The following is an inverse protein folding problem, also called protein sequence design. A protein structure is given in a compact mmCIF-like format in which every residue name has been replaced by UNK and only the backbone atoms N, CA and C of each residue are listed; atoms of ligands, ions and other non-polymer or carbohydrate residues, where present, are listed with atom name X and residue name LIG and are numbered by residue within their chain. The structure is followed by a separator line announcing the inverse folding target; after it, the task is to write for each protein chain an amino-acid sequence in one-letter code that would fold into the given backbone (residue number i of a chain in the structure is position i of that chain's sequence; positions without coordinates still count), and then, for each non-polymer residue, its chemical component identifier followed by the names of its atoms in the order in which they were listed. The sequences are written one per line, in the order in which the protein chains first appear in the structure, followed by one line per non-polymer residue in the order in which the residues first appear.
data_IF_423175467548
#
_entry.id   IF_423175467548
#
_cell.length_a   1.000
_cell.length_b   1.000
_cell.length_c   1.000
_cell.angle_alpha   90.00
_cell.angle_beta   90.00
_cell.angle_gamma   90.00
#
_symmetry.space_group_name_H-M   'P 1'
#
loop_
_entity.id
_entity.type
_entity.pdbx_description
1 polymer ?
#
# COMPACT_ATOMS: atom_id res chain seq x y z
N UNK A 1 4.45 13.59 22.52
CA UNK A 1 4.40 12.35 23.46
C UNK A 1 3.38 10.81 22.96
N UNK A 2 4.46 9.90 22.17
CA UNK A 2 3.76 8.83 21.81
C UNK A 2 3.56 8.34 23.28
N UNK A 3 2.10 7.92 23.22
CA UNK A 3 1.43 7.13 24.16
C UNK A 3 2.06 5.78 24.20
N UNK A 4 3.00 5.06 24.59
CA UNK A 4 3.46 4.01 24.87
C UNK A 4 2.07 3.76 25.94
N UNK A 5 1.31 2.27 25.61
CA UNK A 5 0.58 1.65 26.63
C UNK A 5 1.49 0.36 27.01
N UNK A 6 2.06 0.39 28.02
CA UNK A 6 2.25 -0.33 29.24
C UNK A 6 0.77 -1.35 29.65
N UNK A 7 1.14 -2.62 29.08
CA UNK A 7 0.32 -3.31 29.51
C UNK A 7 0.68 -3.68 31.00
N UNK A 8 0.06 -3.51 32.18
CA UNK A 8 0.22 -3.91 32.95
C UNK A 8 -0.41 -5.47 33.58
N UNK A 9 0.09 -6.49 33.78
CA UNK A 9 -0.51 -7.72 33.51
C UNK A 9 -1.03 -7.85 34.66
N UNK A 10 -2.22 -8.04 35.26
CA UNK A 10 -2.81 -8.46 36.37
C UNK A 10 -2.16 -9.42 37.73
N UNK A 11 -1.79 -8.85 38.53
CA UNK A 11 -1.05 -9.77 39.92
C UNK A 11 -2.95 -10.86 40.29
N UNK A 12 -2.55 -11.38 40.36
CA UNK A 12 -3.52 -12.49 40.68
C UNK A 12 -3.24 -12.59 42.57
N UNK A 13 -3.41 -11.59 43.75
CA UNK A 13 -3.45 -11.98 45.15
C UNK A 13 -4.72 -12.11 45.89
N UNK A 14 -4.97 -13.26 46.08
CA UNK A 14 -5.75 -14.14 47.11
C UNK A 14 -5.30 -13.62 48.41
N UNK A 15 -6.39 -12.68 49.50
CA UNK A 15 -6.92 -12.98 50.86
C UNK A 15 -7.71 -12.08 51.30
N UNK A 16 -8.61 -12.89 51.76
CA UNK A 16 -9.65 -12.30 52.72
C UNK A 16 -9.59 -11.07 54.14
N UNK A 17 -10.22 -10.32 53.47
CA UNK A 17 -10.39 -9.22 55.10
C UNK A 17 -11.71 -8.44 54.82
N UNK A 18 -12.67 -8.43 55.45
CA UNK A 18 -13.88 -7.70 55.62
C UNK A 18 -14.05 -6.30 56.16
N UNK A 19 -13.79 -5.00 55.33
CA UNK A 19 -13.78 -3.62 56.09
C UNK A 19 -14.66 -2.58 55.16
N UNK A 20 -15.59 -2.02 55.45
CA UNK A 20 -15.87 -0.49 55.10
C UNK A 20 -15.79 -0.63 53.76
N UNK A 21 -16.92 -0.33 52.95
CA UNK A 21 -17.12 0.56 51.57
C UNK A 21 -17.23 1.98 51.47
N UNK A 22 -16.16 2.88 51.24
CA UNK A 22 -16.15 3.95 50.97
C UNK A 22 -15.91 3.86 49.52
N UNK A 23 -17.05 4.18 48.65
CA UNK A 23 -17.19 4.64 47.62
C UNK A 23 -16.47 5.85 47.25
N UNK A 24 -15.43 6.61 47.08
CA UNK A 24 -14.80 7.47 46.46
C UNK A 24 -14.54 6.60 44.89
N UNK A 25 -15.70 6.80 44.50
CA UNK A 25 -15.90 7.57 42.86
C UNK A 25 -14.98 8.51 42.51
N UNK A 26 -13.43 8.68 42.89
CA UNK A 26 -12.62 8.99 41.62
C UNK A 26 -12.84 8.72 40.49
N UNK A 27 -13.93 9.22 39.88
CA UNK A 27 -13.53 9.65 37.95
C UNK A 27 -12.23 10.04 37.88
N UNK A 28 -11.40 9.16 37.94
CA UNK A 28 -10.57 9.59 36.97
C UNK A 28 -11.02 9.95 35.48
N UNK A 29 -11.11 10.64 34.97
CA UNK A 29 -11.11 11.18 33.21
C UNK A 29 -10.04 10.10 32.35
N UNK A 30 -9.90 9.11 32.53
CA UNK A 30 -9.23 8.28 31.55
C UNK A 30 -9.15 9.08 30.27
N UNK A 31 -8.17 10.21 29.70
CA UNK A 31 -8.12 10.78 28.06
C UNK A 31 -7.54 9.31 27.84
N UNK A 32 -8.91 8.77 27.07
CA UNK A 32 -8.39 7.85 26.06
C UNK A 32 -7.84 8.53 24.78
N UNK A 33 -6.52 8.25 24.84
CA UNK A 33 -5.73 8.41 23.52
C UNK A 33 -5.81 7.60 22.78
N UNK A 34 -7.33 8.09 21.63
CA UNK A 34 -7.13 7.83 20.19
C UNK A 34 -6.06 7.44 19.54
N UNK A 35 -5.47 6.08 19.37
CA UNK A 35 -4.59 5.90 18.50
C UNK A 35 -4.84 6.40 16.98
N UNK A 36 -4.60 7.08 16.13
CA UNK A 36 -4.70 6.87 14.82
C UNK A 36 -5.21 5.93 13.88
N UNK A 37 -5.81 5.75 13.10
CA UNK A 37 -5.79 4.79 12.09
C UNK A 37 -4.46 4.51 11.68
N UNK A 38 -3.98 3.43 11.60
CA UNK A 38 -2.97 2.76 11.16
C UNK A 38 -3.51 0.91 10.73
N UNK A 39 -2.34 0.74 9.85
CA UNK A 39 -2.92 -0.67 9.59
C UNK A 39 -1.66 -1.78 8.72
N UNK A 40 -1.74 -2.99 8.39
CA UNK A 40 -1.07 -3.38 7.58
C UNK A 40 -1.22 -3.61 5.64
N UNK A 41 -0.27 -3.71 5.11
CA UNK A 41 -0.15 -3.58 3.63
C UNK A 41 0.21 -5.20 3.65
N UNK A 42 -0.44 -5.83 2.28
CA UNK A 42 -0.06 -6.82 1.60
C UNK A 42 -0.19 -7.19 0.47
N UNK A 43 0.48 -7.78 -0.39
CA UNK A 43 0.41 -8.03 -1.75
C UNK A 43 -0.79 -8.91 -1.96
N UNK A 44 -1.46 -9.07 -3.11
CA UNK A 44 -2.47 -9.50 -3.24
C UNK A 44 -1.99 -10.77 -4.44
N UNK A 45 -1.55 -12.22 -4.43
CA UNK A 45 -0.98 -12.83 -5.05
C UNK A 45 0.53 -12.31 -5.29
N UNK A 46 0.90 -12.34 -4.48
CA UNK A 46 2.74 -11.87 -4.37
C UNK A 46 3.63 -12.43 -5.29
N UNK A 47 2.89 -13.56 -5.66
CA UNK A 47 4.24 -14.26 -6.60
C UNK A 47 3.28 -14.98 -7.80
N UNK A 48 4.04 -15.00 -8.77
CA UNK A 48 3.00 -15.34 -10.02
C UNK A 48 3.95 -15.86 -11.07
N UNK A 49 3.95 -16.61 -12.07
CA UNK A 49 4.31 -17.34 -13.40
C UNK A 49 3.24 -16.41 -14.58
N UNK A 50 4.19 -15.47 -15.28
CA UNK A 50 3.42 -14.85 -16.73
C UNK A 50 3.94 -15.01 -18.30
N UNK A 51 3.26 -14.80 -18.98
CA UNK A 51 3.96 -14.55 -20.59
C UNK A 51 4.06 -12.86 -20.33
N UNK A 52 5.33 -13.11 -21.42
CA UNK A 52 5.84 -11.40 -21.95
C UNK A 52 5.22 -10.45 -22.07
N UNK A 53 3.31 -11.09 -22.77
CA UNK A 53 2.69 -10.09 -23.07
C UNK A 53 1.76 -9.89 -22.48
N UNK A 54 1.58 -10.38 -20.73
CA UNK A 54 0.86 -10.27 -19.87
C UNK A 54 0.69 -9.03 -19.14
N UNK A 55 0.19 -8.02 -19.19
CA UNK A 55 -0.24 -7.19 -18.59
C UNK A 55 -0.80 -7.42 -16.69
N UNK A 56 0.37 -6.91 -15.75
CA UNK A 56 -0.30 -7.91 -14.68
C UNK A 56 -0.27 -7.36 -13.42
N UNK A 57 -1.90 -7.31 -12.89
CA UNK A 57 -2.35 -6.57 -11.73
C UNK A 57 -1.43 -6.17 -10.57
N UNK A 58 -1.31 -5.27 -10.07
CA UNK A 58 -1.23 -5.28 -8.75
C UNK A 58 -2.17 -5.26 -7.71
N UNK A 59 -2.77 -5.64 -6.96
CA UNK A 59 -3.41 -5.76 -5.73
C UNK A 59 -2.94 -5.15 -4.11
N UNK A 60 -3.37 -5.05 -3.56
CA UNK A 60 -3.59 -4.72 -1.80
C UNK A 60 -4.60 -5.51 -1.01
N UNK A 61 -3.94 -5.84 -0.05
CA UNK A 61 -4.86 -6.03 0.90
C UNK A 61 -4.66 -5.18 2.25
N UNK A 62 -5.61 -4.08 2.35
CA UNK A 62 -5.22 -3.30 3.74
C UNK A 62 -6.02 -3.56 5.00
N UNK A 63 -5.31 -3.97 5.69
CA UNK A 63 -6.29 -3.95 7.16
C UNK A 63 -5.92 -3.36 7.99
N UNK A 64 -7.09 -2.18 8.49
CA UNK A 64 -6.45 -1.43 9.61
C UNK A 64 -6.11 -2.35 11.03
N UNK A 65 -5.32 -2.11 11.75
CA UNK A 65 -5.43 -3.04 13.20
C UNK A 65 -6.29 -2.94 14.17
N UNK A 66 -6.70 -3.88 14.73
CA UNK A 66 -8.27 -4.19 15.55
C UNK A 66 -8.19 -3.02 16.56
N UNK A 67 -6.74 -2.27 17.39
CA UNK A 67 -6.24 -1.30 18.07
C UNK A 67 -6.59 0.03 17.62
N UNK A 68 -6.55 0.38 16.54
CA UNK A 68 -7.07 1.94 15.59
C UNK A 68 -8.18 2.31 15.39
N UNK A 69 -8.19 3.42 15.47
CA UNK A 69 -9.76 3.88 15.24
C UNK A 69 -10.20 3.69 13.56
N UNK A 70 -11.47 3.67 12.74
CA UNK A 70 -11.63 3.47 11.86
C UNK A 70 -11.32 4.65 10.92
N UNK A 71 -10.96 4.93 9.73
CA UNK A 71 -10.43 5.71 8.56
C UNK A 71 -11.81 6.35 8.40
N UNK A 72 -12.31 7.29 8.16
CA UNK A 72 -13.47 7.69 7.09
C UNK A 72 -13.16 9.05 6.52
N UNK A 73 -13.47 8.87 5.39
CA UNK A 73 -12.72 10.29 4.41
C UNK A 73 -14.09 10.71 4.00
N UNK A 74 -14.92 11.80 3.88
CA UNK A 74 -15.58 12.20 3.45
C UNK A 74 -15.68 12.46 1.74
N UNK A 75 -16.80 12.73 1.20
CA UNK A 75 -16.47 13.45 -0.06
C UNK A 75 -16.13 14.70 -0.21
N UNK A 76 -15.43 15.16 -0.91
CA UNK A 76 -14.28 16.21 -1.10
C UNK A 76 -15.32 17.42 -1.10
N UNK A 77 -15.14 18.53 0.01
CA UNK A 77 -15.76 19.92 0.32
C UNK A 77 -17.06 19.67 0.92
N UNK A 78 -16.91 18.81 1.16
CA UNK A 78 -18.52 18.39 2.35
C UNK A 78 -18.54 18.79 3.70
N UNK A 79 -17.24 19.25 3.95
CA UNK A 79 -17.36 20.12 5.43
C UNK A 79 -17.32 18.65 5.96
N UNK A 80 -17.20 17.82 6.33
CA UNK A 80 -16.85 16.69 7.24
C UNK A 80 -15.44 16.28 7.17
N UNK A 81 -14.84 16.54 8.46
CA UNK A 81 -13.62 16.22 7.75
C UNK A 81 -12.91 14.91 8.43
N UNK A 82 -12.62 14.35 7.46
CA UNK A 82 -11.66 12.84 7.58
C UNK A 82 -11.92 12.35 9.58
N UNK A 83 -12.10 11.29 9.88
CA UNK A 83 -12.03 10.43 10.42
C UNK A 83 -10.44 9.89 10.55
N UNK A 84 -10.27 9.75 11.94
CA UNK A 84 -8.49 8.67 11.45
C UNK A 84 -7.15 9.14 12.06
N UNK A 85 -7.23 10.66 12.36
CA UNK A 85 -6.17 11.24 12.89
C UNK A 85 -6.19 11.25 14.69
N UNK A 86 -4.98 11.02 14.69
CA UNK A 86 -5.31 11.33 16.44
C UNK A 86 -4.71 12.98 16.72
N UNK A 87 -4.78 13.18 18.12
CA UNK A 87 -4.17 14.62 18.37
C UNK A 87 -3.07 14.85 18.11
N UNK A 88 -1.94 14.29 18.40
CA UNK A 88 -0.86 14.47 17.99
C UNK A 88 -0.95 14.94 16.91
N UNK A 89 -1.19 14.18 15.93
CA UNK A 89 -1.40 14.66 14.28
C UNK A 89 -1.69 16.21 14.05
N UNK A 90 -2.63 16.29 14.60
CA UNK A 90 -3.36 17.66 14.54
C UNK A 90 -2.49 18.41 15.54
N UNK A 91 -1.91 18.52 16.22
CA UNK A 91 -0.88 19.34 17.29
C UNK A 91 0.18 19.74 15.88
N UNK A 92 0.59 18.30 15.27
CA UNK A 92 1.98 18.59 14.48
C UNK A 92 1.44 19.63 13.31
N UNK A 93 0.23 19.48 13.05
CA UNK A 93 -0.49 20.47 11.58
C UNK A 93 -0.29 21.49 12.36
N UNK A 94 -1.10 21.64 13.63
CA UNK A 94 -0.98 23.30 14.47
C UNK A 94 0.18 23.60 14.70
N UNK A 95 1.30 23.33 14.75
CA UNK A 95 2.52 23.62 15.19
C UNK A 95 3.36 24.35 13.70
N UNK A 96 2.95 23.52 12.61
CA UNK A 96 3.46 23.45 11.45
C UNK A 96 2.47 24.77 10.33
N UNK A 97 1.28 25.03 11.14
CA UNK A 97 0.55 25.71 10.56
C UNK A 97 -0.70 26.32 11.60
N UNK A 98 -0.20 27.53 11.87
CA UNK A 98 -1.23 28.14 12.92
C UNK A 98 -2.60 28.10 12.45
N UNK A 99 -3.72 28.02 13.24
CA UNK A 99 -4.84 28.27 13.15
C UNK A 99 -5.89 27.79 11.70
N UNK A 100 -5.05 26.53 11.09
CA UNK A 100 -5.56 25.57 9.96
C UNK A 100 -6.61 25.56 10.28
N UNK A 101 -7.27 24.81 8.76
CA UNK A 101 -8.48 24.28 8.38
C UNK A 101 -8.68 23.63 7.91
N UNK A 102 -8.60 22.07 8.03
CA UNK A 102 -8.68 21.23 6.46
C UNK A 102 -10.27 21.27 6.18
N UNK A 103 -9.80 21.20 4.87
CA UNK A 103 -11.01 21.05 3.52
C UNK A 103 -11.26 20.07 2.86
N UNK A 104 -10.42 19.24 2.88
CA UNK A 104 -10.26 18.10 2.04
C UNK A 104 -9.10 17.13 2.59
N UNK A 105 -9.20 15.82 2.21
CA UNK A 105 -8.90 14.62 2.36
C UNK A 105 -9.08 13.20 1.74
N UNK A 106 -7.57 12.96 1.49
CA UNK A 106 -7.74 11.72 0.41
C UNK A 106 -6.71 10.88 0.48
N UNK A 107 -6.84 9.54 -0.09
CA UNK A 107 -5.99 8.13 0.00
C UNK A 107 -5.21 8.67 -0.98
N UNK A 108 -3.92 8.34 -0.87
CA UNK A 108 -2.48 8.27 -1.96
C UNK A 108 -1.69 6.99 -1.72
N UNK A 109 -1.46 7.09 -2.88
CA UNK A 109 -0.46 5.26 -2.92
C UNK A 109 0.91 5.71 -3.72
N UNK A 110 1.71 5.25 -3.51
CA UNK A 110 2.82 5.32 -4.09
C UNK A 110 3.61 4.14 -4.17
N UNK A 111 4.12 4.16 -5.51
CA UNK A 111 5.38 3.25 -5.57
C UNK A 111 6.42 3.71 -5.95
N UNK A 112 7.61 3.06 -4.83
CA UNK A 112 9.05 3.70 -5.13
C UNK A 112 9.72 2.52 -5.77
N UNK A 113 10.41 3.41 -6.68
CA UNK A 113 11.49 2.84 -7.36
C UNK A 113 12.33 1.98 -6.78
N UNK A 114 12.19 0.78 -7.11
CA UNK A 114 13.03 -0.31 -6.17
C UNK A 114 12.78 -1.85 -7.16
N UNK A 115 13.65 -2.26 -7.37
CA UNK A 115 14.24 -3.44 -8.06
C UNK A 115 14.04 -3.74 -9.27
N UNK A 116 13.36 -4.64 -9.88
CA UNK A 116 13.93 -4.93 -11.51
C UNK A 116 12.21 -4.63 -12.21
N UNK A 117 11.54 -4.24 -11.59
CA UNK A 117 10.23 -3.54 -12.17
C UNK A 117 11.16 -2.20 -12.16
N UNK A 118 10.23 -1.70 -13.91
CA UNK A 118 10.94 -0.06 -14.37
C UNK A 118 10.48 0.34 -13.32
N UNK A 119 11.16 1.79 -13.12
CA UNK A 119 10.81 2.63 -12.51
C UNK A 119 11.22 4.13 -13.95
N UNK A 120 10.46 5.02 -13.44
CA UNK A 120 10.64 6.06 -14.16
C UNK A 120 11.81 6.81 -14.74
N UNK A 121 12.72 6.38 -14.07
CA UNK A 121 14.00 6.78 -14.19
C UNK A 121 14.94 5.40 -15.24
N UNK A 122 14.60 4.15 -15.24
CA UNK A 122 15.20 3.34 -15.81
C UNK A 122 14.10 2.52 -16.33
N UNK A 123 13.74 1.83 -18.02
CA UNK A 123 12.99 1.81 -18.70
C UNK A 123 14.31 0.76 -19.16
N UNK A 124 13.73 -0.93 -18.87
CA UNK A 124 12.83 -1.38 -18.66
C UNK A 124 12.42 -2.84 -18.03
N UNK A 125 11.83 -3.78 -17.86
CA UNK A 125 10.72 -4.06 -19.23
C UNK A 125 9.24 -4.23 -18.84
N UNK A 126 8.77 -3.40 -17.59
CA UNK A 126 7.15 -3.11 -17.36
C UNK A 126 7.72 -1.69 -17.05
N UNK A 127 6.53 -1.34 -17.49
CA UNK A 127 5.82 0.10 -16.78
C UNK A 127 5.11 0.06 -15.51
N UNK A 128 4.94 0.73 -15.01
CA UNK A 128 3.87 1.14 -13.43
C UNK A 128 2.50 1.90 -13.99
N UNK A 129 1.55 1.51 -14.14
CA UNK A 129 0.59 2.61 -14.34
C UNK A 129 -0.12 2.48 -13.21
N UNK A 130 -0.41 3.42 -12.72
CA UNK A 130 -1.75 3.34 -11.26
C UNK A 130 -3.21 3.33 -12.39
N UNK A 131 -3.74 2.99 -11.15
CA UNK A 131 -5.21 2.53 -11.31
C UNK A 131 -6.34 3.70 -11.60
N UNK A 132 -6.81 3.85 -12.39
CA UNK A 132 -8.06 4.91 -11.97
C UNK A 132 -9.27 4.56 -11.08
N UNK A 133 -9.08 2.87 -10.86
CA UNK A 133 -9.78 3.07 -9.60
C UNK A 133 -9.90 2.88 -8.28
N UNK A 134 -8.59 3.52 -7.83
CA UNK A 134 -7.70 3.71 -6.70
C UNK A 134 -9.15 4.34 -5.59
N UNK A 135 -9.42 4.41 -4.48
CA UNK A 135 -10.86 4.87 -3.72
C UNK A 135 -9.85 6.09 -3.09
N UNK A 136 -9.69 7.39 -3.96
CA UNK A 136 -8.97 8.60 -3.47
C UNK A 136 -9.80 8.91 -2.16
N UNK A 137 -11.24 8.81 -2.30
CA UNK A 137 -12.28 9.61 -1.62
C UNK A 137 -13.23 8.99 -0.65
N UNK A 138 -14.37 9.31 -0.11
CA UNK A 138 -14.96 8.53 -0.13
C UNK A 138 -15.19 7.16 0.71
N UNK A 139 -13.78 7.15 1.20
CA UNK A 139 -13.52 5.80 2.14
C UNK A 139 -14.16 5.42 3.31
N UNK A 140 -14.39 4.38 3.78
CA UNK A 140 -14.46 3.85 5.11
C UNK A 140 -13.95 2.66 5.37
N UNK A 141 -12.93 2.28 6.21
CA UNK A 141 -12.10 1.22 6.25
C UNK A 141 -12.01 1.07 7.96
N UNK A 142 -12.93 0.03 8.15
CA UNK A 142 -13.47 -0.69 9.44
C UNK A 142 -12.19 -1.43 10.43
N UNK A 143 -11.53 -1.04 11.54
CA UNK A 143 -10.32 -2.12 12.14
C UNK A 143 -10.81 -3.67 12.07
N UNK A 144 -9.58 -3.91 11.50
CA UNK A 144 -9.60 -5.73 11.36
C UNK A 144 -10.23 -6.29 10.01
N UNK A 145 -10.84 -5.13 9.84
CA UNK A 145 -11.61 -5.64 7.97
C UNK A 145 -10.60 -5.54 7.24
N UNK A 146 -10.56 -6.78 5.97
CA UNK A 146 -9.59 -6.33 5.26
C UNK A 146 -9.88 -6.20 4.21
N UNK A 147 -9.51 -5.28 3.26
CA UNK A 147 -10.12 -4.51 2.02
C UNK A 147 -9.09 -4.58 0.62
N UNK A 148 -9.59 -5.15 -0.85
CA UNK A 148 -8.64 -5.31 -1.54
C UNK A 148 -9.16 -4.37 -2.03
N UNK A 149 -8.00 -3.78 -2.55
CA UNK A 149 -7.69 -2.36 -3.13
C UNK A 149 -6.91 -3.03 -4.44
N UNK A 150 -6.74 -2.42 -5.54
CA UNK A 150 -6.60 -2.20 -7.07
C UNK A 150 -5.28 -0.72 -6.90
N UNK A 151 -3.62 -1.23 -6.96
CA UNK A 151 -3.16 -0.14 -6.97
C UNK A 151 -2.68 -0.13 -8.16
N UNK A 152 -2.70 -0.40 -9.34
CA UNK A 152 -2.25 -0.28 -10.62
C UNK A 152 -1.92 -1.74 -11.22
N UNK A 153 -0.88 -2.01 -12.32
CA UNK A 153 -0.57 -2.51 -13.34
C UNK A 153 1.12 -2.38 -13.42
N UNK A 154 1.80 -3.44 -14.39
CA UNK A 154 2.47 -3.93 -14.71
C UNK A 154 2.16 -3.85 -15.96
N UNK A 155 2.73 -2.64 -17.52
CA UNK A 155 2.70 -3.07 -18.66
C UNK A 155 3.71 -3.56 -19.10
N UNK A 156 3.95 -4.40 -20.15
CA UNK A 156 5.42 -5.05 -20.72
C UNK A 156 5.58 -3.72 -21.67
N UNK A 157 6.66 -3.35 -21.83
CA UNK A 157 7.40 -2.03 -22.82
C UNK A 157 9.18 -2.74 -22.69
N UNK A 158 9.50 -2.62 -23.89
CA UNK A 158 9.28 -3.53 -25.03
C UNK A 158 8.25 -4.60 -24.86
N UNK A 159 7.36 -5.06 -25.57
CA UNK A 159 6.09 -5.92 -26.01
C UNK A 159 6.85 -7.19 -27.17
N UNK A 160 7.49 -8.61 -26.36
CA UNK A 160 7.57 -9.10 -25.38
C UNK A 160 8.36 -8.13 -24.07
N UNK A 161 8.42 -8.69 -22.84
CA UNK A 161 9.29 -8.50 -21.90
C UNK A 161 10.16 -9.59 -21.90
N UNK A 162 11.39 -8.90 -21.47
CA UNK A 162 12.25 -10.21 -21.35
C UNK A 162 12.29 -11.44 -20.77
N UNK A 163 12.33 -12.48 -20.98
CA UNK A 163 12.33 -13.88 -19.90
C UNK A 163 13.24 -13.46 -18.35
N UNK A 164 12.53 -13.94 -17.53
CA UNK A 164 13.04 -13.16 -16.00
C UNK A 164 12.18 -13.00 -15.22
N UNK A 165 13.21 -13.01 -14.19
CA UNK A 165 12.11 -12.77 -12.37
C UNK A 165 12.55 -11.35 -12.11
N UNK A 166 11.09 -10.55 -11.94
CA UNK A 166 11.00 -9.24 -11.62
C UNK A 166 10.49 -9.18 -9.94
N UNK A 167 10.82 -8.79 -9.66
CA UNK A 167 10.83 -7.68 -7.92
C UNK A 167 10.60 -6.71 -8.01
N UNK A 168 9.42 -6.28 -6.88
CA UNK A 168 9.20 -4.55 -6.14
C UNK A 168 9.12 -4.58 -4.90
N UNK A 169 9.80 -4.15 -3.83
CA UNK A 169 10.01 -4.09 -2.69
C UNK A 169 9.31 -3.19 -1.76
N UNK A 170 8.59 -2.24 -2.24
CA UNK A 170 7.80 -1.38 -1.51
C UNK A 170 6.67 -0.65 -1.86
N UNK A 171 5.70 0.09 -1.30
CA UNK A 171 4.42 0.84 -1.76
C UNK A 171 3.81 1.00 -0.57
N UNK A 172 3.37 2.38 -0.48
CA UNK A 172 2.92 2.71 0.58
C UNK A 172 1.32 3.00 0.39
N UNK A 173 0.68 3.17 1.50
CA UNK A 173 -0.78 3.83 1.50
C UNK A 173 -0.62 5.42 2.42
N UNK A 174 -0.57 6.37 1.84
CA UNK A 174 -0.80 7.04 2.85
C UNK A 174 -2.23 8.04 2.73
N UNK A 175 -2.51 9.02 3.80
CA UNK A 175 -3.68 9.86 3.95
C UNK A 175 -3.03 11.23 4.15
N UNK A 176 -3.59 11.99 2.82
CA UNK A 176 -3.39 13.36 2.34
C UNK A 176 -4.24 13.97 2.98
N UNK A 177 -4.08 15.15 3.49
CA UNK A 177 -4.99 15.85 4.22
C UNK A 177 -4.82 17.16 3.73
N UNK A 178 -5.54 18.34 2.76
CA UNK A 178 -5.06 19.57 2.47
C UNK A 178 -6.28 20.28 3.23
N UNK A 179 -5.66 21.57 3.22
CA UNK A 179 -6.55 22.86 3.93
C UNK A 179 -5.94 24.34 3.79
N UNK A 180 -6.53 24.73 4.62
CA UNK A 180 -5.90 26.40 4.76
C UNK A 180 -5.59 27.04 5.99
N UNK A 181 -3.98 27.64 5.92
CA UNK A 181 -4.21 27.91 7.01
C UNK A 181 -4.65 29.62 7.16
N UNK A 182 -4.10 30.54 8.31
CA UNK A 182 -5.03 31.62 9.02
C UNK A 182 -4.48 32.65 7.91
N UNK A 183 -3.85 32.61 6.54
CA UNK A 183 -3.26 33.62 5.66
C UNK A 183 -4.56 33.19 4.36
N UNK A 184 -5.47 32.16 4.61
CA UNK A 184 -5.51 31.59 2.92
C UNK A 184 -4.58 30.77 2.85
N UNK A 185 -3.79 30.50 2.59
CA UNK A 185 -2.62 30.12 1.31
C UNK A 185 -3.24 28.48 1.72
N UNK A 186 -2.94 27.43 1.03
CA UNK A 186 -3.24 26.24 0.80
C UNK A 186 -1.91 25.13 1.56
N UNK A 187 -1.96 24.25 2.49
CA UNK A 187 -1.12 23.33 2.70
C UNK A 187 -1.54 21.51 2.35
N UNK A 188 -0.47 20.51 1.99
CA UNK A 188 -1.13 19.15 1.94
C UNK A 188 0.14 18.70 2.77
N UNK A 189 -0.50 17.79 3.52
CA UNK A 189 0.19 17.38 4.38
C UNK A 189 0.05 15.53 4.40
N UNK A 190 1.05 14.56 4.54
CA UNK A 190 0.93 13.19 4.50
C UNK A 190 1.07 12.39 6.15
N UNK A 191 0.32 11.63 5.78
CA UNK A 191 0.15 10.66 6.94
C UNK A 191 0.32 9.17 6.63
N UNK A 192 1.01 8.04 6.41
CA UNK A 192 1.54 6.98 6.72
C UNK A 192 0.46 6.25 7.16
N UNK A 193 -0.59 5.38 6.68
CA UNK A 193 -1.52 4.70 7.17
C UNK A 193 -1.17 3.11 6.97
N UNK A 194 -0.72 2.90 6.14
CA UNK A 194 0.17 1.58 6.21
C UNK A 194 0.93 1.71 4.82
N UNK A 195 1.75 0.47 4.90
CA UNK A 195 3.09 0.25 4.53
C UNK A 195 3.49 -1.13 4.01
N UNK A 196 3.62 -1.63 3.00
CA UNK A 196 4.73 -2.88 2.69
C UNK A 196 6.22 -2.38 1.92
N UNK A 197 6.92 -2.88 3.07
CA UNK A 197 8.73 -2.72 2.70
C UNK A 197 9.33 -3.51 3.38
N UNK A 198 9.99 -3.97 2.12
CA UNK A 198 11.02 -4.89 2.35
C UNK A 198 12.28 -4.21 1.84
N UNK A 199 13.21 -5.13 2.54
CA UNK A 199 14.81 -4.76 2.66
C UNK A 199 14.60 -4.72 1.18
N UNK A 200 15.50 -3.76 0.07
CA UNK A 200 16.23 -3.94 -1.06
C UNK A 200 17.07 -5.44 -0.97
N UNK A 201 16.45 -6.17 -2.24
CA UNK A 201 17.22 -7.55 -2.40
C UNK A 201 16.79 -8.66 -1.39
N UNK A 202 15.65 -8.28 -0.59
CA UNK A 202 15.05 -9.49 -0.11
C UNK A 202 13.50 -9.86 -0.06
N UNK A 203 13.87 -11.08 -1.30
CA UNK A 203 12.73 -11.65 -1.94
C UNK A 203 11.62 -12.26 -0.88
N UNK A 204 11.85 -12.66 0.35
CA UNK A 204 10.98 -13.18 0.55
C UNK A 204 9.88 -12.60 0.98
N UNK A 205 9.45 -11.30 0.99
CA UNK A 205 8.51 -10.66 1.19
C UNK A 205 8.05 -9.79 -0.38
N UNK A 206 8.98 -9.88 -1.26
CA UNK A 206 9.11 -8.36 -2.33
C UNK A 206 7.88 -9.26 -3.13
N UNK A 207 6.94 -8.47 -4.06
CA UNK A 207 6.55 -8.76 -5.03
C UNK A 207 6.98 -9.24 -6.16
N UNK A 208 6.81 -10.85 -6.77
CA UNK A 208 7.43 -11.12 -7.48
C UNK A 208 6.90 -11.63 -8.97
N UNK A 209 7.16 -11.50 -9.99
CA UNK A 209 6.60 -12.05 -11.43
C UNK A 209 7.83 -12.98 -11.85
N UNK A 210 7.72 -14.07 -12.51
CA UNK A 210 8.64 -14.61 -13.14
C UNK A 210 7.58 -14.92 -14.42
N UNK A 211 8.85 -14.15 -15.59
CA UNK A 211 8.31 -14.43 -17.49
C UNK A 211 8.85 -15.48 -17.82
N UNK A 212 8.09 -16.24 -18.40
CA UNK A 212 8.44 -17.44 -19.26
C UNK A 212 8.52 -17.27 -20.38
N UNK A 213 9.80 -17.38 -21.02
CA UNK A 213 10.08 -17.75 -22.69
C UNK A 213 9.30 -18.40 -23.71
N UNK A 214 8.47 -17.70 -23.98
CA UNK A 214 7.18 -17.98 -25.78
C UNK A 214 8.08 -19.12 -25.99
N UNK A 215 7.59 -19.98 -26.17
CA UNK A 215 7.65 -21.61 -26.80
C UNK A 215 7.84 -20.67 -28.33
N UNK A 216 9.52 -21.12 -28.88
CA UNK A 216 9.04 -20.81 -30.34
C UNK A 216 8.50 -21.77 -31.00
N UNK A 217 7.32 -21.36 -31.64
CA UNK A 217 6.62 -22.63 -32.67
C UNK A 217 7.20 -23.26 -33.22
N UNK A 218 6.78 -24.74 -33.46
CA UNK A 218 7.47 -25.58 -34.23
C UNK A 218 7.75 -25.28 -35.42
N UNK A 219 6.81 -24.61 -36.20
CA UNK A 219 6.76 -23.86 -37.64
C UNK A 219 8.16 -23.40 -37.48
N UNK A 220 8.34 -22.44 -36.95
CA UNK A 220 10.13 -21.74 -37.35
C UNK A 220 11.04 -23.03 -37.48
N UNK A 221 10.98 -23.67 -36.52
CA UNK A 221 12.15 -25.17 -36.69
C UNK A 221 11.74 -25.63 -38.12
N UNK A 222 10.63 -25.84 -38.13
CA UNK A 222 10.02 -26.77 -39.61
C UNK A 222 10.45 -25.95 -41.21
N UNK A 223 10.35 -24.71 -40.23
CA UNK A 223 10.61 -23.60 -41.52
C UNK A 223 11.93 -23.27 -42.38
N UNK A 224 12.67 -23.34 -41.17
CA UNK A 224 14.05 -23.24 -40.80
C UNK A 224 14.76 -24.86 -41.58
N UNK A 225 14.02 -25.48 -41.00
CA UNK A 225 14.54 -26.98 -41.78
C UNK A 225 14.31 -26.83 -43.15
N UNK A 226 13.24 -26.93 -43.75
CA UNK A 226 12.32 -26.72 -45.24
C UNK A 226 13.22 -26.23 -45.91
N UNK A 227 13.98 -24.77 -45.82
CA UNK A 227 14.64 -23.87 -45.96
C UNK A 227 16.11 -24.90 -46.67
N UNK A 228 16.62 -24.75 -45.37
CA UNK A 228 17.94 -25.74 -45.64
C UNK A 228 18.09 -27.22 -46.36
N UNK A 229 16.22 -27.51 -46.57
CA UNK A 229 16.55 -29.08 -47.25
C UNK A 229 15.94 -27.71 -48.79
N UNK A 230 15.14 -27.51 -49.43
CA UNK A 230 15.20 -26.73 -50.28
C UNK A 230 16.67 -26.20 -51.00
N UNK A 231 17.39 -25.89 -50.03
CA UNK A 231 18.76 -25.13 -50.81
C UNK A 231 19.46 -26.18 -51.60
N UNK A 232 19.80 -27.72 -50.39
CA UNK A 232 20.15 -28.39 -50.78
C UNK A 232 20.17 -29.71 -52.17
N UNK A 233 18.50 -29.15 -52.42
CA UNK A 233 17.68 -29.54 -53.51
C UNK A 233 18.58 -28.62 -54.65
N UNK A 234 18.06 -27.55 -54.43
CA UNK A 234 18.68 -26.66 -55.51
C UNK A 234 19.94 -26.76 -56.31
N UNK A 235 21.20 -27.34 -55.33
CA UNK A 235 22.80 -27.20 -55.25
C UNK A 235 22.75 -28.89 -56.52
N UNK A 236 22.06 -29.31 -56.67
CA UNK A 236 22.34 -30.89 -56.85
C UNK A 236 21.83 -30.35 -58.27
N UNK A 237 21.00 -29.77 -58.95
CA UNK A 237 20.94 -29.33 -60.29
C UNK A 237 21.54 -28.63 -61.21
#
# INVERSE_FOLDING_TARGET
MKCILFRIAPLVQASIFSAIVLTTALFSSVDTCQAASFGTLEWVDRTGTVSGTDTIPVQFRLTLDPASVPLTIGPGGSGEPISGLEQADLDSLAADFPNFTITDASLSHSFYSGGTFSDDTNPPPYQFQFSNSFPFSNVSLVPGVPTIIEHGQFVPSPVPAPPGTYFHYRSEINLVVTGLNSFGDSFERDFLVAQVACSDGDTSCAFQRTVTPVPIPAAVWLFGSGVIGLVGLARRT
#
